data_IF_087072902296
#
_entry.id   IF_087072902296
#
_cell.length_a   1.000
_cell.length_b   1.000
_cell.length_c   1.000
_cell.angle_alpha   90.00
_cell.angle_beta   90.00
_cell.angle_gamma   90.00
#
_symmetry.space_group_name_H-M   'P 1'
#
loop_
_entity.id
_entity.type
_entity.pdbx_description
1 polymer ?
#
# COMPACT_ATOMS: atom_id res chain seq x y z
N UNK A 1 23.51 -19.10 18.65
CA UNK A 1 22.61 -18.61 19.62
C UNK A 1 20.82 -17.94 19.46
N UNK A 2 20.03 -18.26 18.78
CA UNK A 2 19.03 -17.87 18.75
C UNK A 2 17.94 -17.75 20.18
N UNK A 3 18.09 -15.99 19.97
CA UNK A 3 17.33 -15.51 21.18
C UNK A 3 15.61 -15.76 20.97
N UNK A 4 15.79 -16.56 22.34
CA UNK A 4 14.36 -17.22 22.85
C UNK A 4 13.35 -15.89 23.08
N UNK A 5 13.00 -15.83 21.90
CA UNK A 5 11.58 -14.77 22.56
C UNK A 5 10.95 -15.42 23.64
N UNK A 6 10.41 -14.27 24.47
CA UNK A 6 9.13 -14.94 25.21
C UNK A 6 7.86 -15.47 24.86
N UNK A 7 7.41 -16.14 25.31
CA UNK A 7 6.27 -17.03 24.08
C UNK A 7 5.09 -15.31 24.17
N UNK A 8 5.12 -15.13 25.40
CA UNK A 8 4.16 -14.10 24.64
C UNK A 8 4.07 -12.81 23.86
N UNK A 9 5.45 -12.23 23.97
CA UNK A 9 6.26 -11.59 22.49
C UNK A 9 5.80 -12.24 21.18
N UNK A 10 6.18 -13.55 21.48
CA UNK A 10 5.97 -14.29 20.23
C UNK A 10 4.65 -14.52 19.80
N UNK A 11 3.81 -14.57 20.70
CA UNK A 11 2.15 -14.85 20.12
C UNK A 11 1.86 -12.74 20.25
N UNK A 12 2.57 -11.99 20.72
CA UNK A 12 2.16 -10.55 20.27
C UNK A 12 2.91 -10.30 18.74
N UNK A 13 4.01 -10.85 18.65
CA UNK A 13 4.30 -10.39 17.33
C UNK A 13 4.01 -11.49 15.86
N UNK A 14 3.41 -12.47 16.48
CA UNK A 14 2.42 -12.97 15.27
C UNK A 14 1.20 -13.02 15.56
N UNK A 15 0.06 -11.99 16.09
CA UNK A 15 -0.97 -11.18 16.08
C UNK A 15 -0.84 -10.42 15.25
N UNK A 16 0.00 -9.39 15.17
CA UNK A 16 0.59 -8.11 14.28
C UNK A 16 0.89 -8.51 13.05
N UNK A 17 1.48 -10.19 12.62
CA UNK A 17 1.42 -10.69 11.52
C UNK A 17 -0.03 -10.64 11.07
N UNK A 18 -0.68 -10.77 11.48
CA UNK A 18 -2.19 -11.62 10.83
C UNK A 18 -2.95 -10.46 10.92
N UNK A 19 -2.37 -9.33 11.60
CA UNK A 19 -3.48 -7.64 11.74
C UNK A 19 -3.79 -7.41 10.19
N UNK A 20 -5.14 -6.60 10.12
CA UNK A 20 -5.44 -5.65 8.84
C UNK A 20 -4.24 -5.10 8.28
N UNK A 21 -4.21 -4.81 7.22
CA UNK A 21 -3.11 -4.27 6.46
C UNK A 21 -3.75 -2.40 5.61
N UNK A 22 -3.68 -1.66 6.21
CA UNK A 22 -4.42 -0.61 5.67
C UNK A 22 -4.02 0.02 4.42
N UNK A 23 -4.66 0.38 3.23
CA UNK A 23 -4.09 0.99 2.39
C UNK A 23 -4.97 2.17 2.01
N UNK A 24 -4.02 3.49 2.04
CA UNK A 24 -4.46 4.69 1.30
C UNK A 24 -3.92 4.89 -0.14
N UNK A 25 -5.07 5.27 -1.27
CA UNK A 25 -4.53 5.53 -2.27
C UNK A 25 -4.71 6.88 -2.96
N UNK A 26 -3.58 7.93 -3.38
CA UNK A 26 -4.04 9.27 -2.89
C UNK A 26 -3.44 10.03 -4.53
N UNK A 27 -3.80 11.06 -4.90
CA UNK A 27 -3.89 11.54 -6.67
C UNK A 27 -2.22 11.77 -6.79
N UNK A 28 -1.48 11.21 -6.23
CA UNK A 28 0.02 10.92 -6.93
C UNK A 28 -0.13 9.77 -8.33
N UNK A 29 0.35 9.74 -9.37
CA UNK A 29 0.10 9.15 -10.60
C UNK A 29 0.84 8.05 -10.41
N UNK A 30 0.15 6.49 -10.78
CA UNK A 30 0.89 5.36 -10.79
C UNK A 30 -0.10 4.50 -10.18
N UNK A 31 -1.67 4.80 -10.38
CA UNK A 31 -2.55 4.20 -9.71
C UNK A 31 -2.38 2.55 -10.18
N UNK A 32 -1.83 2.31 -11.40
CA UNK A 32 -1.59 0.28 -10.84
C UNK A 32 -0.80 -0.04 -9.96
N UNK A 33 0.18 0.68 -9.52
CA UNK A 33 0.62 0.37 -8.32
C UNK A 33 -0.25 -0.37 -7.30
N UNK A 34 -1.16 0.62 -6.68
CA UNK A 34 -2.45 0.56 -6.02
C UNK A 34 -2.91 -0.48 -6.39
N UNK A 35 -3.25 -0.92 -7.67
CA UNK A 35 -4.92 -1.75 -7.70
C UNK A 35 -3.88 -3.08 -7.77
N UNK A 36 -2.55 -3.55 -8.17
CA UNK A 36 -1.46 -4.33 -8.09
C UNK A 36 -1.72 -4.80 -6.81
N UNK A 37 -0.89 -3.86 -5.76
CA UNK A 37 -0.84 -4.00 -4.28
C UNK A 37 -1.77 -4.43 -3.48
N UNK A 38 -3.08 -4.17 -3.56
CA UNK A 38 -4.44 -4.75 -3.14
C UNK A 38 -4.86 -5.87 -3.61
N UNK A 39 -4.69 -6.25 -5.18
CA UNK A 39 -4.24 -7.89 -5.16
C UNK A 39 -3.42 -8.35 -4.52
N UNK A 40 -2.50 -8.52 -4.78
CA UNK A 40 -1.22 -9.11 -3.93
C UNK A 40 -1.71 -9.55 -2.57
N UNK A 41 -2.40 -8.63 -1.74
CA UNK A 41 -2.34 -8.77 -0.40
C UNK A 41 -4.03 -9.67 -0.36
N UNK A 42 -4.77 -9.50 -1.23
CA UNK A 42 -6.01 -9.93 -0.88
C UNK A 42 -5.54 -11.49 -1.37
N UNK A 43 -5.15 -11.65 -2.25
CA UNK A 43 -4.55 -12.96 -2.87
C UNK A 43 -3.51 -13.79 -2.00
N UNK A 44 -2.55 -12.67 -1.14
CA UNK A 44 -2.38 -13.75 0.14
C UNK A 44 -2.82 -13.91 1.31
N UNK A 45 -4.32 -13.76 1.02
CA UNK A 45 -4.85 -13.94 2.32
C UNK A 45 -5.31 -12.90 3.70
N UNK A 46 -4.82 -11.47 3.13
CA UNK A 46 -4.81 -10.36 3.69
C UNK A 46 -6.18 -10.09 4.30
N UNK A 47 -6.39 -9.68 4.94
CA UNK A 47 -7.42 -8.22 5.43
C UNK A 47 -6.87 -7.31 5.04
N UNK A 48 -7.45 -6.26 4.26
CA UNK A 48 -6.76 -5.49 3.96
C UNK A 48 -8.05 -3.86 3.90
N UNK A 49 -7.60 -2.72 4.64
CA UNK A 49 -8.55 -1.82 5.11
C UNK A 49 -8.43 -0.52 4.19
N UNK A 50 -9.08 -0.59 3.17
CA UNK A 50 -8.77 0.67 1.67
C UNK A 50 -9.40 1.95 2.16
N UNK A 51 -8.84 2.62 1.78
CA UNK A 51 -9.33 4.43 1.98
C UNK A 51 -8.68 4.88 0.45
N UNK A 52 -9.73 5.99 -0.34
CA UNK A 52 -9.16 6.39 -1.48
C UNK A 52 -9.79 8.02 -1.40
N UNK A 53 -8.85 8.79 -1.42
CA UNK A 53 -8.90 9.96 -1.60
C UNK A 53 -9.49 10.48 -2.80
N UNK A 54 -10.60 11.63 -3.17
CA UNK A 54 -11.26 12.05 -4.23
C UNK A 54 -10.12 12.02 -5.62
N UNK A 55 -8.85 12.87 -5.18
CA UNK A 55 -7.81 13.20 -6.02
C UNK A 55 -6.84 11.53 -6.56
N UNK A 56 -7.30 10.60 -5.49
CA UNK A 56 -6.78 8.99 -6.21
C UNK A 56 -7.67 8.61 -7.05
N UNK A 57 -9.00 8.66 -6.99
CA UNK A 57 -9.94 8.19 -7.69
C UNK A 57 -9.97 8.71 -8.93
N UNK A 58 -9.39 10.66 -9.10
CA UNK A 58 -9.68 11.14 -10.24
C UNK A 58 -8.41 10.48 -11.48
N UNK A 59 -7.31 10.26 -10.45
CA UNK A 59 -5.92 9.66 -11.25
C UNK A 59 -6.64 7.99 -10.99
N UNK A 60 -7.24 7.27 -10.85
CA UNK A 60 -7.19 5.75 -11.61
C UNK A 60 -8.03 5.94 -12.44
N UNK A 61 -9.52 7.04 -12.78
CA UNK A 61 -10.31 7.39 -13.68
C UNK A 61 -9.17 7.40 -15.06
N UNK A 62 -8.45 8.48 -14.87
CA UNK A 62 -7.15 9.33 -15.61
C UNK A 62 -6.40 8.25 -16.31
N UNK A 63 -5.82 7.45 -15.42
CA UNK A 63 -5.08 6.28 -15.94
C UNK A 63 -5.35 5.01 -16.59
N UNK A 64 -6.42 4.54 -15.75
CA UNK A 64 -6.79 3.10 -15.66
C UNK A 64 -8.11 3.30 -16.43
N UNK A 65 -8.68 4.51 -17.13
CA UNK A 65 -10.03 4.13 -17.61
C UNK A 65 -11.28 3.68 -16.43
N UNK A 66 -11.06 3.82 -15.17
CA UNK A 66 -11.94 2.49 -14.15
C UNK A 66 -12.22 4.02 -13.29
N UNK A 67 -14.11 3.89 -13.28
CA UNK A 67 -14.59 5.10 -12.56
C UNK A 67 -14.73 4.60 -10.79
N UNK A 68 -14.60 5.07 -9.92
CA UNK A 68 -14.00 4.37 -8.72
C UNK A 68 -15.34 5.57 -8.13
N UNK A 69 -16.66 5.03 -7.76
CA UNK A 69 -17.37 5.77 -6.82
C UNK A 69 -17.11 5.40 -5.21
N UNK A 70 -16.57 6.89 -4.72
CA UNK A 70 -16.28 6.94 -3.55
C UNK A 70 -17.60 6.77 -2.18
N UNK A 71 -18.78 7.02 -2.72
CA UNK A 71 -20.11 6.86 -1.83
C UNK A 71 -20.50 5.35 -2.10
N UNK A 72 -20.29 4.60 -2.78
CA UNK A 72 -20.72 3.16 -3.44
C UNK A 72 -19.50 2.40 -4.16
N UNK A 73 -18.59 2.34 -3.52
CA UNK A 73 -17.00 1.81 -3.86
C UNK A 73 -17.51 0.23 -3.77
N UNK A 74 -17.19 -0.69 -5.19
CA UNK A 74 -17.36 -2.17 -4.60
C UNK A 74 -16.19 -2.45 -5.33
N UNK A 75 -15.28 -3.69 -5.03
CA UNK A 75 -14.06 -4.12 -5.05
C UNK A 75 -13.77 -4.46 -7.00
N UNK A 76 -15.39 -5.05 -7.14
CA UNK A 76 -15.04 -5.49 -8.70
C UNK A 76 -14.98 -4.19 -9.74
N UNK A 77 -15.00 -2.73 -9.24
CA UNK A 77 -14.99 -1.90 -10.15
C UNK A 77 -13.29 -1.49 -10.04
N UNK A 78 -12.24 -1.77 -9.30
CA UNK A 78 -10.72 -2.43 -9.78
C UNK A 78 -10.31 -3.35 -10.20
N UNK A 79 -11.85 -4.25 -10.53
CA UNK A 79 -11.17 -5.84 -10.70
C UNK A 79 -10.53 -7.05 -9.88
N UNK A 80 -10.96 -6.17 -8.30
CA UNK A 80 -10.50 -6.83 -7.35
C UNK A 80 -11.55 -7.85 -6.88
N UNK A 81 -11.18 -8.92 -6.02
CA UNK A 81 -12.27 -10.05 -5.53
C UNK A 81 -13.24 -10.87 -6.66
N UNK A 82 -13.02 -10.98 -8.24
CA UNK A 82 -13.43 -11.39 -9.05
C UNK A 82 -13.06 -12.71 -9.74
N UNK A 83 -13.65 -13.68 -10.37
CA UNK A 83 -13.16 -14.64 -11.09
C UNK A 83 -12.25 -14.59 -12.36
N UNK A 84 -12.32 -13.48 -13.11
CA UNK A 84 -11.92 -12.65 -14.08
C UNK A 84 -10.26 -12.39 -13.72
N UNK A 85 -9.23 -12.71 -14.53
CA UNK A 85 -8.03 -12.15 -14.19
C UNK A 85 -7.48 -10.85 -14.50
N UNK A 86 -7.12 -10.07 -13.33
CA UNK A 86 -6.60 -8.64 -13.53
C UNK A 86 -6.27 -7.84 -14.31
N UNK A 87 -6.00 -8.29 -15.34
CA UNK A 87 -5.46 -7.77 -16.90
C UNK A 87 -6.72 -7.65 -17.46
N UNK A 88 -7.70 -7.97 -17.52
CA UNK A 88 -9.15 -7.63 -17.99
C UNK A 88 -9.70 -6.86 -17.74
N UNK A 89 -9.21 -6.15 -16.70
CA UNK A 89 -9.91 -4.74 -15.94
C UNK A 89 -8.69 -3.64 -16.33
N UNK A 90 -7.10 -4.31 -16.03
CA UNK A 90 -6.15 -2.92 -15.95
C UNK A 90 -5.12 -4.24 -16.88
N UNK A 91 -5.37 -3.75 -18.04
CA UNK A 91 -4.05 -4.25 -19.19
C UNK A 91 -2.71 -4.38 -19.03
N UNK A 92 -2.26 -3.44 -18.22
CA UNK A 92 -0.82 -2.95 -17.57
C UNK A 92 -0.50 -3.73 -16.83
N UNK A 93 -1.21 -4.83 -16.46
CA UNK A 93 -0.73 -5.88 -15.58
C UNK A 93 -0.85 -7.03 -16.81
N UNK A 94 -0.83 -7.35 -17.56
CA UNK A 94 -0.87 -8.62 -18.43
C UNK A 94 0.36 -9.50 -18.20
N UNK A 95 0.50 -10.66 -17.37
CA UNK A 95 1.95 -11.29 -17.55
C UNK A 95 2.27 -11.15 -16.27
N UNK A 96 1.25 -10.25 -15.09
CA UNK A 96 2.23 -10.06 -13.66
C UNK A 96 2.41 -11.09 -12.59
N UNK A 97 3.15 -11.33 -12.34
CA UNK A 97 3.51 -12.46 -11.65
C UNK A 97 2.60 -13.13 -11.18
N UNK A 98 2.15 -14.25 -10.54
CA UNK A 98 1.60 -15.12 -9.20
C UNK A 98 1.97 -14.75 -8.00
N UNK A 99 0.80 -14.43 -7.17
CA UNK A 99 1.74 -14.77 -5.59
C UNK A 99 1.81 -16.13 -5.30
N UNK A 100 2.80 -16.14 -4.57
CA UNK A 100 3.67 -17.64 -4.34
C UNK A 100 2.60 -18.54 -3.18
N UNK A 101 1.82 -18.10 -2.88
CA UNK A 101 1.17 -18.73 -1.40
C UNK A 101 -0.29 -18.26 -1.83
N UNK A 102 -1.22 -19.14 -2.60
CA UNK A 102 -2.52 -18.48 -2.62
C UNK A 102 -3.55 -18.26 -1.43
N UNK A 103 -3.88 -17.50 -0.93
CA UNK A 103 -5.36 -17.50 -0.07
C UNK A 103 -6.29 -16.11 -0.35
N UNK A 104 -7.50 -16.44 0.28
CA UNK A 104 -8.45 -15.48 0.19
C UNK A 104 -8.54 -14.38 1.53
N UNK A 105 -8.02 -13.16 0.82
CA UNK A 105 -8.21 -11.94 2.05
C UNK A 105 -9.56 -11.61 1.58
N UNK A 106 -10.12 -10.55 2.86
CA UNK A 106 -10.99 -9.96 3.19
C UNK A 106 -10.55 -8.17 2.31
N UNK A 107 -11.81 -7.43 1.72
CA UNK A 107 -11.80 -5.90 1.71
C UNK A 107 -12.81 -5.45 2.26
N UNK A 108 -12.07 -4.47 3.17
CA UNK A 108 -13.10 -3.70 3.35
C UNK A 108 -12.95 -1.75 3.26
N UNK A 109 -13.73 -1.32 2.65
CA UNK A 109 -13.65 -0.23 2.13
C UNK A 109 -14.25 0.72 3.28
N UNK A 110 -13.21 1.88 3.46
CA UNK A 110 -13.95 3.33 4.66
C UNK A 110 -13.29 4.06 3.85
N UNK A 111 -14.60 5.54 3.60
CA UNK A 111 -14.67 6.20 2.94
C UNK A 111 -13.72 7.47 3.63
N UNK A 112 -13.01 8.42 2.75
CA UNK A 112 -12.07 8.57 3.17
C UNK A 112 -12.41 10.27 4.28
N UNK A 113 -13.51 10.73 4.20
CA UNK A 113 -13.71 11.49 5.46
C UNK A 113 -14.73 10.55 6.62
N UNK A 114 -14.80 9.22 6.89
CA UNK A 114 -15.24 8.58 7.77
C UNK A 114 -14.26 8.47 8.88
N UNK A 115 -13.91 9.09 9.60
CA UNK A 115 -12.98 9.49 10.95
C UNK A 115 -13.38 7.88 12.18
N UNK A 116 -14.66 7.46 11.87
CA UNK A 116 -14.95 6.71 12.90
C UNK A 116 -14.40 5.62 12.81
N UNK A 117 -14.15 4.89 11.29
CA UNK A 117 -13.94 3.69 11.14
C UNK A 117 -12.53 3.22 11.85
N UNK A 118 -12.10 1.86 12.32
CA UNK A 118 -11.14 1.72 13.09
C UNK A 118 -9.54 2.03 12.89
N UNK A 119 -9.54 2.56 11.52
CA UNK A 119 -8.31 2.57 11.19
C UNK A 119 -7.27 4.49 11.50
N UNK A 120 -8.51 4.96 12.44
CA UNK A 120 -8.56 6.17 12.79
C UNK A 120 -8.05 6.45 14.14
N UNK A 121 -7.86 5.17 14.95
CA UNK A 121 -7.94 5.09 16.41
C UNK A 121 -6.49 3.76 16.54
N UNK A 122 -5.91 4.10 17.40
CA UNK A 122 -4.44 3.58 17.72
C UNK A 122 -4.99 2.20 18.71
N UNK A 123 -5.92 2.17 18.99
CA UNK A 123 -6.74 0.79 19.60
C UNK A 123 -6.97 -0.70 18.97
N UNK A 124 -7.21 0.04 17.65
CA UNK A 124 -7.41 -0.72 16.58
C UNK A 124 -6.22 -1.49 15.96
N UNK A 125 -5.59 -2.64 15.98
CA UNK A 125 -4.45 -2.98 15.80
C UNK A 125 -4.69 -3.31 14.35
N UNK A 126 -3.40 -2.88 13.74
CA UNK A 126 -2.81 -3.13 11.82
C UNK A 126 -1.57 -3.78 12.18
N UNK A 127 -1.67 -4.09 11.40
CA UNK A 127 -0.07 -4.97 10.47
C UNK A 127 1.01 -3.52 10.06
N UNK A 128 0.05 -2.69 9.61
CA UNK A 128 0.60 -1.35 8.73
C UNK A 128 0.25 -1.22 7.92
N UNK A 129 0.60 0.72 7.40
CA UNK A 129 -0.20 1.00 6.49
C UNK A 129 0.74 0.77 5.45
N UNK A 130 0.45 1.14 3.89
CA UNK A 130 1.14 1.55 2.51
C UNK A 130 0.42 2.90 1.85
N UNK A 131 0.56 3.63 1.82
CA UNK A 131 0.01 4.80 0.92
C UNK A 131 0.51 4.83 -0.75
N UNK A 132 -0.03 4.43 -1.39
CA UNK A 132 0.56 3.73 -3.08
C UNK A 132 -0.71 4.24 -3.79
N UNK A 133 -0.49 5.20 -4.61
CA UNK A 133 0.61 5.91 -4.67
C UNK A 133 0.45 7.28 -3.60
N UNK A 134 1.49 7.77 -3.21
CA UNK A 134 1.76 8.58 -1.84
C UNK A 134 2.00 10.63 -2.80
N UNK A 135 0.54 11.39 -2.57
CA UNK A 135 0.84 12.62 -3.19
C UNK A 135 1.49 14.05 -2.57
N UNK A 136 2.29 14.88 -3.15
CA UNK A 136 2.86 15.65 -2.52
C UNK A 136 2.42 16.43 -1.63
N UNK A 137 0.78 16.68 -1.71
CA UNK A 137 -0.02 17.24 -0.64
C UNK A 137 -0.32 16.45 1.07
N UNK A 138 -0.68 14.77 0.19
CA UNK A 138 -0.91 14.27 1.39
C UNK A 138 0.83 13.46 1.95
N UNK A 139 1.83 13.64 1.52
CA UNK A 139 2.89 13.89 2.24
C UNK A 139 3.62 14.79 2.99
N UNK A 140 3.08 16.61 2.22
CA UNK A 140 3.13 17.03 3.39
C UNK A 140 2.10 17.43 4.71
N UNK A 141 1.19 17.16 4.31
CA UNK A 141 0.12 17.07 5.72
C UNK A 141 0.53 15.79 6.54
N UNK A 142 1.17 14.50 5.87
CA UNK A 142 1.88 13.61 7.23
C UNK A 142 3.25 14.88 7.68
N UNK A 143 3.67 14.81 6.82
CA UNK A 143 5.26 15.91 7.87
C UNK A 143 4.75 16.70 8.78
N UNK A 144 3.62 17.30 8.16
CA UNK A 144 3.02 18.43 9.07
C UNK A 144 2.43 18.01 10.60
N UNK A 145 1.74 16.65 10.57
CA UNK A 145 0.96 15.77 11.23
C UNK A 145 -0.97 16.48 11.16
N UNK A 146 -1.44 16.75 9.95
CA UNK A 146 -2.31 17.86 9.62
C UNK A 146 -3.39 16.60 9.91
N UNK A 147 -3.57 15.60 9.93
CA UNK A 147 -4.39 14.70 9.56
C UNK A 147 -6.29 14.73 8.95
N UNK A 148 -6.18 15.51 8.13
CA UNK A 148 -7.22 16.11 7.62
C UNK A 148 -8.49 15.89 6.82
N UNK A 149 -7.86 13.89 6.65
CA UNK A 149 -9.17 13.33 6.44
C UNK A 149 -8.50 11.65 6.82
N UNK A 150 -9.16 10.34 6.51
CA UNK A 150 -8.89 9.39 7.31
C UNK A 150 -7.45 8.66 6.46
N UNK A 151 -7.37 9.17 5.56
CA UNK A 151 -5.83 8.25 5.39
C UNK A 151 -4.32 8.88 6.01
N UNK A 152 -4.83 10.11 6.30
CA UNK A 152 -3.41 11.26 6.85
C UNK A 152 -3.77 10.97 8.43
N UNK A 153 -5.13 10.43 9.08
CA UNK A 153 -5.36 10.20 10.11
C UNK A 153 -4.59 8.48 10.55
N UNK A 154 -5.20 7.83 9.88
CA UNK A 154 -4.45 6.56 9.82
C UNK A 154 -3.11 6.31 9.77
N UNK A 155 -1.88 7.15 8.74
CA UNK A 155 -1.02 7.27 8.31
C UNK A 155 -0.24 7.76 10.25
N UNK A 156 -0.91 8.90 10.67
CA UNK A 156 -0.72 9.32 12.20
C UNK A 156 -0.74 8.20 13.17
N UNK A 157 -1.71 7.66 13.05
CA UNK A 157 -1.99 6.27 14.08
C UNK A 157 -0.62 5.32 14.26
N UNK A 158 -0.33 5.14 12.97
CA UNK A 158 1.06 4.60 12.21
C UNK A 158 2.28 4.72 12.83
N UNK A 159 2.67 6.40 12.77
CA UNK A 159 3.92 7.37 13.40
C UNK A 159 3.56 6.49 14.91
N UNK A 160 2.54 7.49 15.67
CA UNK A 160 2.26 7.51 17.16
C UNK A 160 2.50 6.12 17.46
N UNK A 161 1.67 5.10 16.61
CA UNK A 161 1.82 3.63 17.33
C UNK A 161 3.20 3.13 17.42
N UNK A 162 3.86 3.64 16.76
CA UNK A 162 5.06 2.81 15.75
C UNK A 162 5.53 1.41 15.78
N UNK A 163 3.92 1.49 14.40
CA UNK A 163 3.86 1.00 13.59
C UNK A 163 4.53 0.91 12.03
N UNK A 164 4.60 0.06 10.95
CA UNK A 164 5.36 0.45 9.58
C UNK A 164 4.05 0.93 9.04
N UNK A 165 4.52 2.18 8.27
CA UNK A 165 4.31 3.47 7.57
C UNK A 165 5.28 3.46 5.94
N UNK A 166 4.71 2.54 5.02
CA UNK A 166 5.14 2.95 3.87
C UNK A 166 4.45 4.11 3.08
N UNK A 167 5.51 5.03 2.71
CA UNK A 167 5.02 6.00 2.11
C UNK A 167 5.27 5.87 0.20
N UNK A 168 4.86 5.27 -0.88
CA UNK A 168 5.15 5.73 -2.27
C UNK A 168 4.82 6.82 -3.56
N UNK A 169 5.94 7.87 -2.82
CA UNK A 169 6.00 9.11 -3.69
C UNK A 169 6.33 8.49 -5.12
N UNK A 170 5.58 9.59 -5.36
CA UNK A 170 5.47 9.60 -7.71
C UNK A 170 5.44 11.02 -7.60
N UNK A 171 6.76 11.41 -7.63
CA UNK A 171 6.96 12.83 -8.60
C UNK A 171 8.75 13.21 -8.77
N UNK A 172 8.50 13.69 -10.02
CA UNK A 172 9.54 14.14 -10.67
C UNK A 172 9.53 15.58 -11.48
N UNK A 173 10.42 16.84 -11.68
CA UNK A 173 11.65 16.84 -10.29
C UNK A 173 11.35 17.01 -8.82
N UNK A 174 12.30 16.93 -8.00
CA UNK A 174 11.62 17.45 -6.78
C UNK A 174 12.12 18.80 -6.29
N UNK A 175 11.14 19.68 -5.36
CA UNK A 175 11.18 20.93 -4.98
C UNK A 175 12.15 20.11 -3.91
N UNK A 176 13.14 21.52 -3.33
CA UNK A 176 13.37 21.37 -2.00
C UNK A 176 12.35 21.09 -0.36
N UNK A 177 11.18 21.89 -0.77
CA UNK A 177 10.05 21.54 -0.21
C UNK A 177 9.39 20.03 -0.02
N UNK A 178 9.58 19.26 -0.97
CA UNK A 178 9.50 18.00 -1.42
C UNK A 178 10.43 17.24 -0.48
N UNK A 179 11.99 17.33 -0.75
CA UNK A 179 13.14 16.62 -0.28
C UNK A 179 12.81 17.02 1.27
N UNK A 180 12.49 18.16 1.79
CA UNK A 180 12.63 18.32 3.37
C UNK A 180 11.13 17.38 3.80
N UNK A 181 10.05 17.26 3.05
CA UNK A 181 8.60 16.66 3.60
C UNK A 181 9.11 14.78 3.83
N UNK A 182 9.85 14.69 2.68
CA UNK A 182 10.64 13.23 2.75
C UNK A 182 11.32 13.17 3.55
N UNK A 183 12.49 13.78 4.25
CA UNK A 183 13.12 13.58 4.99
C UNK A 183 12.45 13.41 6.62
N UNK A 184 11.50 14.76 6.43
CA UNK A 184 10.82 14.72 8.28
C UNK A 184 10.37 13.11 7.93
N UNK A 185 9.52 12.71 7.47
CA UNK A 185 8.71 11.49 7.15
C UNK A 185 9.40 10.40 7.75
N UNK A 186 10.71 10.37 7.05
CA UNK A 186 11.61 9.14 7.21
C UNK A 186 12.11 9.74 9.09
N UNK A 187 12.71 10.81 9.25
CA UNK A 187 12.67 11.36 10.79
C UNK A 187 11.57 10.54 11.79
N UNK A 188 10.34 10.91 11.60
CA UNK A 188 9.39 10.37 12.54
C UNK A 188 9.24 8.94 12.02
N UNK A 189 9.89 8.26 11.28
CA UNK A 189 9.62 6.87 11.14
C UNK A 189 9.10 6.45 10.15
N UNK A 190 8.74 6.89 9.39
CA UNK A 190 8.20 6.46 7.94
C UNK A 190 8.97 5.68 7.04
N UNK A 191 8.94 4.74 6.57
CA UNK A 191 9.53 4.35 4.89
C UNK A 191 8.99 4.75 3.90
N UNK A 192 10.01 5.75 3.38
CA UNK A 192 9.97 6.54 2.09
C UNK A 192 10.62 5.62 0.94
N UNK A 193 9.26 4.79 0.05
CA UNK A 193 9.96 3.76 -0.78
C UNK A 193 9.11 4.77 -2.37
N UNK A 194 10.05 5.19 -2.90
CA UNK A 194 9.80 6.05 -4.32
C UNK A 194 9.42 5.18 -4.95
N UNK A 195 8.24 5.30 -5.88
CA UNK A 195 7.93 4.46 -7.44
C UNK A 195 8.98 4.43 -8.21
N UNK A 196 10.07 3.88 -7.83
CA UNK A 196 11.48 4.40 -8.57
C UNK A 196 11.77 2.29 -8.97
N UNK A 197 11.17 1.89 -10.00
CA UNK A 197 11.65 0.43 -10.28
C UNK A 197 12.77 -0.07 -10.57
N UNK A 198 13.52 -0.79 -10.00
CA UNK A 198 14.56 -1.29 -10.91
C UNK A 198 14.24 -2.21 -12.13
N UNK A 199 15.72 -2.80 -12.99
CA UNK A 199 15.95 -2.96 -13.61
C UNK A 199 16.84 -4.21 -14.12
N UNK A 200 17.22 -4.49 -12.45
CA UNK A 200 18.24 -5.58 -12.79
C UNK A 200 17.76 -7.22 -12.33
N UNK A 201 16.38 -7.58 -12.64
CA UNK A 201 15.34 -8.36 -12.29
C UNK A 201 14.88 -9.00 -13.57
N UNK A 202 15.27 -8.97 -15.07
CA UNK A 202 15.08 -9.47 -15.92
C UNK A 202 13.77 -9.09 -16.63
N UNK A 203 13.70 -7.65 -16.63
CA UNK A 203 12.32 -7.18 -16.85
C UNK A 203 11.58 -6.84 -18.44
N UNK A 204 11.06 -7.88 -18.96
CA UNK A 204 10.73 -7.79 -20.16
C UNK A 204 9.05 -7.29 -20.50
N UNK A 205 8.20 -6.84 -19.71
CA UNK A 205 7.04 -6.09 -19.58
C UNK A 205 6.65 -5.12 -18.56
N UNK A 206 5.96 -4.09 -18.68
CA UNK A 206 5.41 -2.83 -17.62
C UNK A 206 4.93 -3.61 -16.42
N UNK A 207 4.17 -4.76 -15.96
CA UNK A 207 4.00 -5.75 -15.26
C UNK A 207 5.35 -5.54 -13.86
N UNK A 208 6.47 -6.10 -14.79
CA UNK A 208 7.79 -6.34 -13.75
C UNK A 208 8.01 -5.43 -13.44
N UNK A 209 7.92 -4.52 -13.80
CA UNK A 209 8.32 -2.69 -12.75
C UNK A 209 7.32 -2.31 -11.57
N UNK A 210 5.88 -2.52 -12.21
CA UNK A 210 4.97 -2.65 -11.55
C UNK A 210 5.45 -3.52 -10.10
N UNK A 211 5.37 -5.19 -10.30
CA UNK A 211 5.72 -6.14 -9.35
C UNK A 211 7.02 -5.70 -8.71
N UNK A 212 8.06 -4.85 -9.13
CA UNK A 212 9.25 -4.48 -8.79
C UNK A 212 8.53 -3.84 -7.76
N UNK A 213 8.01 -2.67 -7.39
CA UNK A 213 7.51 -1.81 -6.39
C UNK A 213 6.67 -2.04 -5.40
N UNK A 214 5.59 -3.32 -6.00
CA UNK A 214 4.56 -3.73 -4.72
C UNK A 214 5.79 -5.19 -3.56
N UNK A 215 6.55 -5.89 -4.58
CA UNK A 215 7.26 -6.33 -4.18
C UNK A 215 7.84 -5.88 -2.98
N UNK A 216 8.61 -4.71 -2.92
CA UNK A 216 9.70 -3.81 -2.14
C UNK A 216 7.87 -3.09 -0.91
N UNK A 217 6.98 -3.15 -1.15
CA UNK A 217 6.15 -2.85 -0.76
C UNK A 217 5.60 -3.78 0.51
N UNK A 218 5.56 -4.80 0.21
CA UNK A 218 5.32 -6.25 0.61
C UNK A 218 6.51 -6.72 1.91
N UNK A 219 7.66 -6.60 1.58
CA UNK A 219 8.38 -6.83 1.79
C UNK A 219 8.56 -5.69 3.48
N UNK A 220 8.34 -4.53 3.19
CA UNK A 220 7.97 -3.57 4.62
C UNK A 220 7.13 -3.91 5.44
N UNK A 221 6.17 -4.56 4.48
CA UNK A 221 4.88 -4.30 5.08
C UNK A 221 4.69 -6.49 5.76
N UNK A 222 6.29 -6.79 5.53
CA UNK A 222 5.80 -8.21 5.97
C UNK A 222 5.66 -9.55 5.72
N UNK A 223 4.55 -9.20 4.24
CA UNK A 223 4.17 -9.91 3.52
C UNK A 223 5.01 -10.59 2.69
N UNK A 224 4.92 -11.76 2.80
CA UNK A 224 5.78 -13.15 2.26
C UNK A 224 5.20 -12.89 0.41
N UNK A 225 6.20 -12.79 -0.69
CA UNK A 225 5.93 -12.70 -2.11
C UNK A 225 6.75 -13.25 -2.86
N UNK A 226 6.70 -13.86 -3.88
CA UNK A 226 7.94 -14.04 -5.20
C UNK A 226 7.26 -13.30 -5.91
N UNK A 227 7.39 -12.01 -5.71
CA UNK A 227 6.84 -10.93 -7.72
C UNK A 227 7.74 -10.60 -8.32
N UNK A 228 8.79 -11.15 -6.87
CA UNK A 228 10.52 -10.64 -7.89
C UNK A 228 11.12 -11.89 -7.42
N UNK A 229 12.72 -12.17 -7.90
CA UNK A 229 13.34 -13.28 -7.41
C UNK A 229 14.31 -12.84 -6.64
N UNK A 230 14.45 -13.10 -4.87
CA UNK A 230 15.41 -12.81 -4.38
C UNK A 230 17.14 -12.87 -4.86
N UNK A 231 17.74 -11.75 -4.04
CA UNK A 231 19.23 -11.19 -4.70
C UNK A 231 19.78 -12.25 -3.96
N UNK A 232 20.86 -12.98 -5.03
CA UNK A 232 21.21 -14.06 -4.54
C UNK A 232 20.94 -15.27 -4.40
N UNK A 233 19.58 -15.91 -4.98
CA UNK A 233 18.41 -17.16 -4.79
C UNK A 233 19.22 -17.69 -6.24
N UNK A 234 19.50 -18.51 -6.21
CA UNK A 234 20.18 -19.45 -7.87
C UNK A 234 18.58 -20.29 -7.79
#
# INVERSE_FOLDING_TARGET
MGAFLPSFLRSFVVHLKEAPIIVGVTGASGAVYAVRLLDVLLRTGREVHLAISPSGAAVIEQELGIRVDLGAFEPEQLGLMTDKPLEATVPLLAGARPVAEAGVGALRYCHYGDFMAPMASGSFLSGGMAICPTSGTTLSAIAAGSSGNLIQRAAEVQLKERRPLVLVPRETPLSLTHIENLKKATEAGAVVLPAAPGWYHGVERIADLVDFVVARICDQLGVRNALINRWGDE
#
